data_IF_369582673939
#
_entry.id   IF_369582673939
#
_cell.length_a   1.000
_cell.length_b   1.000
_cell.length_c   1.000
_cell.angle_alpha   90.00
_cell.angle_beta   90.00
_cell.angle_gamma   90.00
#
_symmetry.space_group_name_H-M   'P 1'
#
loop_
_entity.id
_entity.type
_entity.pdbx_description
1 polymer ?
#
# COMPACT_ATOMS: atom_id res chain seq x y z
N UNK A 1 -3.37 9.65 -8.02
CA UNK A 1 -3.70 8.06 -7.15
C UNK A 1 -2.39 7.06 -7.40
N UNK A 2 -2.41 6.46 -6.60
CA UNK A 2 -1.28 5.19 -6.64
C UNK A 2 0.28 5.69 -6.27
N UNK A 3 0.16 7.37 -5.71
CA UNK A 3 1.66 7.34 -5.36
C UNK A 3 1.86 7.14 -3.56
N UNK A 4 3.26 6.72 -3.27
CA UNK A 4 3.70 7.02 -1.98
C UNK A 4 3.05 7.91 -1.19
N UNK A 5 2.86 7.42 0.28
CA UNK A 5 2.89 8.94 1.08
C UNK A 5 2.80 8.40 2.29
N UNK A 6 3.41 9.42 3.24
CA UNK A 6 3.31 9.43 4.71
C UNK A 6 2.59 10.26 4.97
N UNK A 7 1.74 9.44 6.24
CA UNK A 7 0.26 10.05 7.03
C UNK A 7 0.71 9.86 8.64
N UNK A 8 0.99 10.89 8.81
CA UNK A 8 1.44 11.20 10.42
C UNK A 8 2.77 10.24 10.36
N UNK A 9 2.94 8.91 11.04
CA UNK A 9 3.99 8.06 11.31
C UNK A 9 4.00 6.84 10.23
N UNK A 10 2.67 6.64 9.51
CA UNK A 10 2.44 5.35 8.63
C UNK A 10 2.40 5.62 7.44
N UNK A 11 3.03 4.89 6.48
CA UNK A 11 3.36 4.73 5.34
C UNK A 11 1.59 4.04 4.44
N UNK A 12 1.66 4.54 3.58
CA UNK A 12 0.57 3.73 2.84
C UNK A 12 0.32 4.58 0.75
N UNK A 13 -0.23 4.10 0.73
CA UNK A 13 -0.57 4.06 -1.07
C UNK A 13 -2.02 5.25 -1.27
N UNK A 14 -1.72 6.53 -2.33
CA UNK A 14 -3.33 7.20 -2.50
C UNK A 14 -3.92 6.56 -3.07
N UNK A 15 -5.23 6.22 -2.74
CA UNK A 15 -6.25 5.38 -3.45
C UNK A 15 -7.29 6.75 -3.90
N UNK A 16 -7.87 7.88 -3.35
CA UNK A 16 -8.34 8.70 -3.47
C UNK A 16 -8.09 10.23 -3.46
N UNK A 17 -8.27 10.70 -4.26
CA UNK A 17 -7.74 12.69 -3.94
C UNK A 17 -9.40 13.32 -4.79
N UNK A 18 -9.94 14.11 -3.55
CA UNK A 18 -11.24 14.83 -4.16
C UNK A 18 -11.80 15.53 -3.42
N UNK A 19 -13.17 15.81 -3.35
CA UNK A 19 -14.18 16.20 -1.85
C UNK A 19 -15.17 15.44 -1.89
N UNK A 20 -15.64 15.61 -0.40
CA UNK A 20 -16.29 13.79 -0.11
C UNK A 20 -17.42 14.46 0.94
N UNK A 21 -18.68 14.03 1.14
CA UNK A 21 -19.99 14.37 1.55
C UNK A 21 -19.72 14.52 3.33
N UNK A 22 -18.41 13.93 3.75
CA UNK A 22 -18.63 13.90 5.03
C UNK A 22 -18.23 15.24 5.57
N UNK A 23 -17.56 16.00 5.04
CA UNK A 23 -16.74 17.24 5.24
C UNK A 23 -16.18 18.04 4.46
N UNK A 24 -16.20 19.22 3.91
CA UNK A 24 -15.55 19.95 3.02
C UNK A 24 -14.18 19.97 2.93
N UNK A 25 -13.86 20.83 1.78
CA UNK A 25 -12.24 20.57 1.11
C UNK A 25 -12.21 19.55 0.39
N UNK A 26 -10.46 19.63 -0.07
CA UNK A 26 -9.60 18.57 -0.79
C UNK A 26 -9.42 17.47 0.42
N UNK A 27 -10.03 16.33 -0.23
CA UNK A 27 -9.38 14.70 1.25
C UNK A 27 -8.86 13.91 0.29
N UNK A 28 -7.89 13.08 0.80
CA UNK A 28 -6.99 11.97 0.02
C UNK A 28 -7.46 11.06 1.06
N UNK A 29 -7.44 10.04 0.30
CA UNK A 29 -7.84 8.94 0.84
C UNK A 29 -6.97 8.20 0.18
N UNK A 30 -6.04 7.20 1.80
CA UNK A 30 -5.15 6.72 1.30
C UNK A 30 -5.11 5.07 1.73
N UNK A 31 -4.83 3.81 1.57
CA UNK A 31 -4.64 2.73 2.02
C UNK A 31 -3.42 2.28 2.76
N UNK A 32 -3.44 2.39 3.94
CA UNK A 32 -2.11 2.32 5.02
C UNK A 32 -1.44 0.82 4.26
N UNK A 33 -0.05 0.79 5.07
CA UNK A 33 0.25 -0.47 4.58
C UNK A 33 0.19 -1.16 5.45
N UNK A 34 -0.21 -1.29 6.87
CA UNK A 34 -0.71 -1.80 8.11
C UNK A 34 -2.20 -1.63 8.41
N UNK A 35 -2.53 -2.29 9.09
CA UNK A 35 -4.29 -1.95 9.90
C UNK A 35 -4.58 -0.92 10.85
N UNK A 36 -3.56 0.30 10.49
CA UNK A 36 -3.51 1.30 11.48
C UNK A 36 -4.32 2.61 11.57
N UNK A 37 -5.07 2.33 10.53
CA UNK A 37 -6.16 2.87 9.82
C UNK A 37 -8.09 3.39 10.20
N UNK A 38 -8.69 3.46 9.85
CA UNK A 38 -9.63 4.15 10.59
C UNK A 38 -11.20 3.38 9.30
N UNK A 39 -11.15 3.14 8.49
CA UNK A 39 -12.01 2.86 7.34
C UNK A 39 -11.37 1.74 6.17
N UNK A 40 -12.18 1.22 5.85
CA UNK A 40 -12.30 0.15 4.62
C UNK A 40 -12.63 1.13 2.87
N UNK A 41 -12.29 2.26 3.01
CA UNK A 41 -12.10 2.84 1.85
C UNK A 41 -13.86 3.80 1.72
N UNK A 42 -14.74 3.24 2.89
CA UNK A 42 -16.33 3.55 3.24
C UNK A 42 -16.27 4.75 4.20
N UNK A 43 -17.16 5.62 4.30
CA UNK A 43 -17.46 6.45 5.23
C UNK A 43 -18.67 7.15 5.12
N UNK A 44 -19.52 6.73 6.54
CA UNK A 44 -20.90 7.01 5.86
C UNK A 44 -21.89 6.56 5.07
N UNK A 45 -21.21 4.77 4.81
CA UNK A 45 -22.13 4.23 3.52
C UNK A 45 -22.20 4.73 2.52
N UNK A 46 -21.47 5.71 2.63
CA UNK A 46 -20.50 5.93 0.60
C UNK A 46 -18.88 5.38 0.79
N UNK A 47 -19.07 4.48 -0.38
CA UNK A 47 -17.80 4.42 -0.63
C UNK A 47 -17.14 5.04 -1.58
N UNK A 48 -15.33 5.61 -1.12
CA UNK A 48 -14.79 6.42 -2.66
C UNK A 48 -13.65 5.60 -2.79
N UNK A 49 -12.96 4.43 -2.44
CA UNK A 49 -12.15 3.28 -2.69
C UNK A 49 -11.99 1.72 -2.04
N UNK A 50 -11.15 1.10 -2.53
CA UNK A 50 -11.40 -0.04 -1.76
C UNK A 50 -10.12 -0.67 -1.04
N UNK A 51 -10.33 -0.68 -0.07
CA UNK A 51 -9.09 -1.53 1.07
C UNK A 51 -9.57 -2.24 1.90
N UNK A 52 -8.75 -2.93 2.68
CA UNK A 52 -9.11 -3.92 4.04
C UNK A 52 -9.50 -2.88 5.19
N UNK A 53 -10.38 -3.92 6.16
CA UNK A 53 -10.65 -3.13 7.23
C UNK A 53 -9.86 -2.55 7.79
N UNK A 54 -10.03 -1.20 8.52
CA UNK A 54 -8.97 -0.39 9.25
C UNK A 54 -7.48 -0.36 8.26
N UNK A 55 -7.54 -0.75 6.95
CA UNK A 55 -6.46 0.26 6.28
C UNK A 55 -6.54 1.44 5.55
N UNK A 56 -7.68 1.68 5.12
CA UNK A 56 -8.37 3.02 4.90
C UNK A 56 -8.11 3.81 6.01
N UNK A 57 -7.37 5.55 5.70
CA UNK A 57 -7.61 7.01 6.02
C UNK A 57 -7.97 8.06 5.49
N UNK A 58 -8.60 8.72 6.07
CA UNK A 58 -8.85 10.09 4.94
C UNK A 58 -8.46 11.05 5.58
N UNK A 59 -7.52 12.05 5.46
CA UNK A 59 -6.80 12.98 5.54
C UNK A 59 -6.77 14.35 4.77
N UNK A 60 -6.79 15.51 5.26
CA UNK A 60 -6.38 16.56 4.49
C UNK A 60 -5.31 16.65 3.16
N UNK A 61 -5.31 17.14 2.17
CA UNK A 61 -4.15 16.72 1.57
C UNK A 61 -2.98 17.80 2.14
N UNK A 62 -2.72 19.05 2.70
CA UNK A 62 -1.63 19.44 3.51
C UNK A 62 -1.28 18.60 4.59
N UNK A 63 -1.85 17.51 4.98
CA UNK A 63 -1.36 16.33 6.40
C UNK A 63 -0.69 14.92 5.44
N UNK A 64 -0.12 15.17 3.71
CA UNK A 64 0.36 14.06 3.74
C UNK A 64 1.65 14.54 2.84
N UNK A 65 2.38 13.60 3.19
CA UNK A 65 3.64 13.94 3.02
C UNK A 65 3.84 13.07 1.48
N UNK A 66 4.54 13.07 0.44
CA UNK A 66 5.07 12.52 -0.74
C UNK A 66 6.10 11.07 0.26
N UNK A 67 6.04 10.22 -0.19
CA UNK A 67 7.48 9.28 0.22
C UNK A 67 8.17 9.26 -0.95
N UNK A 68 9.54 9.70 -1.19
CA UNK A 68 9.99 9.08 -2.48
C UNK A 68 10.10 7.87 -2.70
N UNK A 69 10.02 7.73 -3.99
CA UNK A 69 10.28 6.67 -4.71
C UNK A 69 11.24 5.79 -4.34
N UNK A 70 10.97 4.63 -3.72
CA UNK A 70 12.13 3.95 -3.16
C UNK A 70 12.44 3.54 -4.27
N UNK A 71 13.68 4.07 -4.58
CA UNK A 71 14.90 3.36 -6.12
C UNK A 71 15.33 2.44 -5.55
N UNK A 72 14.75 1.10 -5.96
CA UNK A 72 15.57 -0.40 -6.05
C UNK A 72 15.57 -0.70 -4.83
N UNK A 73 14.85 -1.66 -4.60
CA UNK A 73 14.67 -3.32 -3.73
C UNK A 73 14.00 -3.55 -5.57
N UNK A 74 14.73 -3.68 -6.61
CA UNK A 74 14.40 -4.98 -7.38
C UNK A 74 13.75 -6.07 -6.66
N UNK A 75 12.34 -6.93 -6.59
CA UNK A 75 12.45 -7.73 -5.77
C UNK A 75 13.20 -8.58 -6.58
N UNK A 76 13.82 -9.02 -5.49
CA UNK A 76 14.86 -10.37 -5.73
C UNK A 76 13.81 -11.95 -6.43
N UNK A 77 13.87 -12.39 -7.56
CA UNK A 77 12.99 -13.43 -7.72
C UNK A 77 12.90 -14.20 -6.76
N UNK A 78 12.08 -14.78 -6.85
CA UNK A 78 11.57 -15.89 -5.51
C UNK A 78 12.63 -16.85 -6.22
N UNK A 79 13.86 -17.20 -5.56
CA UNK A 79 14.25 -18.40 -5.33
C UNK A 79 14.06 -19.59 -6.06
N UNK A 80 13.60 -19.69 -7.47
CA UNK A 80 13.58 -20.85 -8.18
C UNK A 80 14.49 -22.01 -8.40
N UNK A 81 13.74 -22.93 -7.42
CA UNK A 81 14.27 -24.20 -7.43
C UNK A 81 15.25 -24.70 -8.67
N UNK A 82 16.27 -25.45 -8.29
CA UNK A 82 17.00 -26.05 -8.53
C UNK A 82 17.37 -27.30 -7.74
N UNK A 83 16.68 -28.53 -8.08
CA UNK A 83 16.73 -29.71 -7.24
C UNK A 83 18.45 -30.31 -7.36
N UNK A 84 18.84 -30.99 -6.09
CA UNK A 84 19.89 -31.99 -6.38
C UNK A 84 19.65 -33.22 -7.29
N UNK A 85 19.94 -32.91 -8.54
CA UNK A 85 20.10 -34.37 -8.78
C UNK A 85 21.32 -35.19 -8.50
N UNK A 86 20.92 -36.28 -8.14
CA UNK A 86 22.05 -37.46 -7.57
C UNK A 86 23.10 -38.08 -9.26
N UNK A 87 24.27 -38.01 -9.10
CA UNK A 87 24.70 -38.82 -10.12
C UNK A 87 25.69 -39.55 -9.36
N UNK A 88 26.04 -40.48 -9.24
CA UNK A 88 26.77 -41.71 -8.64
C UNK A 88 27.96 -41.61 -9.78
N UNK A 89 29.66 -41.63 -9.00
CA UNK A 89 30.50 -42.01 -10.00
C UNK A 89 30.99 -43.59 -10.00
N UNK A 90 30.89 -44.14 -11.26
CA UNK A 90 31.10 -45.43 -11.79
C UNK A 90 32.52 -45.79 -12.00
N UNK A 91 33.32 -46.41 -11.08
CA UNK A 91 34.30 -47.26 -11.72
C UNK A 91 35.67 -46.72 -12.56
N UNK A 92 36.48 -46.96 -11.73
CA UNK A 92 37.69 -47.60 -12.12
C UNK A 92 38.96 -48.03 -11.48
#
# INVERSE_FOLDING_TARGET
VGSRVQVQQNAGTVKFVGTTEFAPGKWVGVELDECLGKNDGSVQGKRYFDCQPNYGVFVLASKVKPLPPTSGRRASPPAAVRSPTSSTPSAR
#
